data_IF_748353405728
#
_entry.id   IF_748353405728
#
_cell.length_a   1.000
_cell.length_b   1.000
_cell.length_c   1.000
_cell.angle_alpha   90.00
_cell.angle_beta   90.00
_cell.angle_gamma   90.00
#
_symmetry.space_group_name_H-M   'P 1'
#
loop_
_entity.id
_entity.type
_entity.pdbx_description
1 polymer ?
#
# COMPACT_ATOMS: atom_id res chain seq x y z
N UNK A 1 12.26 41.18 17.70
CA UNK A 1 13.04 40.72 16.96
C UNK A 1 12.89 39.52 16.00
N UNK A 2 12.35 39.04 15.64
CA UNK A 2 12.00 37.42 15.13
C UNK A 2 13.69 36.90 14.73
N UNK A 3 13.99 36.15 15.13
CA UNK A 3 15.42 35.40 14.50
C UNK A 3 14.89 34.70 13.34
N UNK A 4 15.48 35.21 12.54
CA UNK A 4 15.44 34.39 10.87
C UNK A 4 16.30 33.03 11.04
N UNK A 5 15.50 31.99 11.39
CA UNK A 5 16.33 30.70 11.28
C UNK A 5 16.84 30.47 9.87
N UNK A 6 17.65 30.28 9.83
CA UNK A 6 18.42 29.38 8.24
C UNK A 6 17.69 28.11 8.44
N UNK A 7 16.97 28.02 7.33
CA UNK A 7 16.44 26.70 7.18
C UNK A 7 17.68 25.65 6.25
N UNK A 8 17.85 24.77 7.06
CA UNK A 8 19.32 23.69 6.57
C UNK A 8 18.41 22.86 5.43
N UNK A 9 18.78 22.59 4.66
CA UNK A 9 17.87 21.48 3.51
C UNK A 9 18.64 20.62 2.83
N UNK A 10 18.48 19.75 3.98
CA UNK A 10 19.50 17.61 3.27
C UNK A 10 18.30 17.56 2.05
N UNK A 11 19.26 17.10 0.91
CA UNK A 11 18.67 15.93 -0.31
C UNK A 11 18.20 14.35 0.58
N UNK A 12 16.67 14.00 0.94
CA UNK A 12 16.45 13.00 1.01
C UNK A 12 16.47 11.69 -0.17
N UNK A 13 17.63 11.16 0.44
CA UNK A 13 17.49 9.98 -0.31
C UNK A 13 16.20 9.13 -0.62
N UNK A 14 15.08 9.04 -0.92
CA UNK A 14 13.75 8.62 -1.42
C UNK A 14 13.85 6.80 -1.36
N UNK A 15 15.03 6.78 -1.60
CA UNK A 15 15.45 5.07 -2.27
C UNK A 15 15.49 4.37 -1.04
N UNK A 16 15.89 4.80 0.26
CA UNK A 16 16.62 4.38 1.16
C UNK A 16 15.51 4.77 2.43
N UNK A 17 14.22 5.33 2.40
CA UNK A 17 13.08 5.50 2.80
C UNK A 17 12.26 4.98 2.40
N UNK A 18 11.77 4.96 1.70
CA UNK A 18 10.74 4.11 0.92
C UNK A 18 10.64 2.98 0.92
N UNK A 19 9.36 1.87 0.84
CA UNK A 19 8.99 0.02 0.91
C UNK A 19 10.20 0.32 -0.40
N UNK A 20 10.44 -1.26 -0.87
CA UNK A 20 11.04 -1.69 -1.49
C UNK A 20 10.07 -1.98 -2.69
N UNK A 21 10.35 -1.23 -3.67
CA UNK A 21 9.06 -1.96 -4.84
C UNK A 21 9.12 -2.64 -5.96
N UNK A 22 9.14 -3.04 -6.73
CA UNK A 22 8.95 -3.83 -7.96
C UNK A 22 7.94 -3.33 -8.80
N UNK A 23 7.76 -3.48 -9.96
CA UNK A 23 6.65 -2.87 -11.50
C UNK A 23 6.08 -2.04 -10.44
N UNK A 24 6.64 -1.19 -9.38
CA UNK A 24 5.73 -0.30 -9.12
C UNK A 24 4.99 -0.16 -8.18
N UNK A 25 4.64 -1.18 -7.83
CA UNK A 25 4.12 -2.42 -5.70
C UNK A 25 4.73 -2.19 -5.38
N UNK A 26 4.32 -2.51 -3.88
CA UNK A 26 5.31 -3.37 -3.06
C UNK A 26 5.92 -4.86 -3.31
N UNK A 27 7.06 -4.71 -2.70
CA UNK A 27 7.92 -6.26 -3.47
C UNK A 27 6.69 -7.47 -2.79
N UNK A 28 6.08 -7.23 -1.27
CA UNK A 28 5.58 -8.75 -0.93
C UNK A 28 4.64 -8.79 -1.62
N UNK A 29 3.89 -7.92 -2.10
CA UNK A 29 2.83 -7.42 -2.76
C UNK A 29 2.87 -8.35 -4.18
N UNK A 30 4.08 -8.06 -4.88
CA UNK A 30 3.94 -8.32 -6.14
C UNK A 30 4.01 -9.99 -6.36
N UNK A 31 5.09 -10.28 -5.31
CA UNK A 31 5.48 -11.64 -5.14
C UNK A 31 3.93 -12.64 -4.77
N UNK A 32 3.06 -12.34 -4.09
CA UNK A 32 2.12 -12.81 -3.39
C UNK A 32 0.96 -13.14 -4.47
N UNK A 33 1.22 -12.15 -5.76
CA UNK A 33 0.28 -11.64 -6.84
C UNK A 33 0.89 -12.93 -7.54
N UNK A 34 2.17 -13.04 -8.04
CA UNK A 34 2.58 -13.57 -8.74
C UNK A 34 2.58 -15.40 -8.70
N UNK A 35 2.91 -15.16 -7.44
CA UNK A 35 2.61 -16.73 -6.70
C UNK A 35 1.14 -17.65 -7.38
N UNK A 36 0.28 -16.63 -6.62
CA UNK A 36 -1.09 -16.73 -6.50
C UNK A 36 -1.15 -17.17 -8.55
N UNK A 37 -1.13 -16.34 -8.89
CA UNK A 37 -1.62 -16.49 -10.29
C UNK A 37 -0.71 -17.77 -10.82
N UNK A 38 0.75 -18.02 -10.54
CA UNK A 38 1.45 -19.11 -11.11
C UNK A 38 0.69 -20.28 -10.48
N UNK A 39 0.37 -20.36 -9.18
CA UNK A 39 -0.74 -21.85 -8.78
C UNK A 39 -1.56 -21.87 -9.51
N UNK A 40 -2.42 -21.03 -9.40
CA UNK A 40 -3.91 -20.83 -10.32
C UNK A 40 -3.72 -21.37 -11.66
N UNK A 41 -2.46 -21.03 -12.58
CA UNK A 41 -2.16 -21.71 -13.88
C UNK A 41 -1.40 -23.14 -14.00
N UNK A 42 -1.07 -23.64 -12.75
CA UNK A 42 -0.80 -25.04 -12.33
C UNK A 42 -1.81 -26.05 -11.70
N UNK A 43 -2.64 -25.39 -11.44
CA UNK A 43 -4.10 -25.84 -11.16
C UNK A 43 -5.15 -26.32 -12.33
N UNK A 44 -5.39 -25.31 -13.31
CA UNK A 44 -6.58 -25.28 -13.81
C UNK A 44 -5.59 -25.94 -15.57
N UNK A 45 -4.40 -25.95 -15.24
CA UNK A 45 -3.73 -26.37 -16.48
C UNK A 45 -3.96 -25.55 -17.43
N UNK A 46 -3.96 -24.06 -17.27
CA UNK A 46 -4.22 -23.18 -18.13
C UNK A 46 -3.41 -21.97 -18.32
N UNK A 47 -3.15 -21.38 -18.80
CA UNK A 47 -2.85 -20.17 -19.33
C UNK A 47 -3.43 -18.49 -18.42
N UNK A 48 -4.74 -19.26 -17.73
CA UNK A 48 -5.65 -18.01 -17.51
C UNK A 48 -5.13 -17.25 -16.33
N UNK A 49 -3.83 -17.67 -15.57
CA UNK A 49 -3.35 -17.07 -14.60
C UNK A 49 -2.74 -15.82 -14.98
N UNK A 50 -1.85 -15.89 -16.47
CA UNK A 50 -1.36 -15.26 -17.20
C UNK A 50 -2.18 -13.46 -17.01
N UNK A 51 -3.38 -13.58 -17.82
CA UNK A 51 -4.10 -12.15 -17.87
C UNK A 51 -5.08 -12.17 -16.98
N UNK A 52 -5.20 -12.76 -15.60
CA UNK A 52 -5.54 -12.31 -14.44
C UNK A 52 -4.28 -11.86 -13.55
N UNK A 53 -3.49 -11.91 -13.55
CA UNK A 53 -1.57 -11.74 -13.12
C UNK A 53 -1.98 -9.99 -13.45
N UNK A 54 -1.93 -10.07 -14.57
CA UNK A 54 -2.14 -8.44 -15.18
C UNK A 54 -3.10 -7.64 -14.92
N UNK A 55 -4.51 -8.25 -14.61
CA UNK A 55 -5.37 -6.94 -14.33
C UNK A 55 -5.40 -7.22 -12.63
N UNK A 56 -4.75 -7.76 -12.04
CA UNK A 56 -4.37 -8.46 -10.53
C UNK A 56 -3.98 -7.07 -10.17
N UNK A 57 -2.06 -6.90 -10.92
CA UNK A 57 -1.29 -6.12 -10.88
C UNK A 57 -2.07 -4.79 -10.94
N UNK A 58 -2.37 -4.33 -12.13
CA UNK A 58 -3.13 -2.94 -12.19
C UNK A 58 -3.81 -2.56 -11.19
N UNK A 59 -4.70 -3.08 -10.46
CA UNK A 59 -5.32 -3.10 -9.23
C UNK A 59 -4.67 -2.52 -8.42
N UNK A 60 -3.89 -3.13 -7.79
CA UNK A 60 -2.55 -2.99 -6.92
C UNK A 60 -1.90 -1.99 -7.35
N UNK A 61 -1.48 -1.39 -8.16
CA UNK A 61 -0.26 -0.50 -8.74
C UNK A 61 -1.50 0.80 -8.97
N UNK A 62 -2.13 0.67 -8.66
CA UNK A 62 -3.53 2.12 -8.90
C UNK A 62 -3.67 2.13 -7.37
N UNK A 63 -3.48 1.93 -6.82
CA UNK A 63 -4.11 1.90 -5.20
C UNK A 63 -2.67 2.39 -4.44
N UNK A 64 -1.89 1.85 -5.61
CA UNK A 64 -0.26 2.38 -4.49
C UNK A 64 0.04 3.91 -4.99
N UNK A 65 -0.29 4.28 -5.96
CA UNK A 65 -0.42 5.45 -6.66
C UNK A 65 -0.61 6.53 -5.40
N UNK A 66 -1.32 6.20 -4.95
CA UNK A 66 -2.41 7.70 -3.53
C UNK A 66 -0.72 7.12 -2.12
N UNK A 67 -0.74 6.37 -1.87
CA UNK A 67 0.09 5.69 -0.95
C UNK A 67 0.75 4.76 -1.22
N UNK A 68 2.63 4.49 -0.46
CA UNK A 68 2.97 3.14 -0.98
C UNK A 68 2.74 2.34 0.17
N UNK A 69 2.04 2.84 1.25
CA UNK A 69 2.07 2.09 2.57
C UNK A 69 0.52 1.95 3.01
N UNK A 70 0.20 2.04 1.83
CA UNK A 70 -1.54 2.04 1.73
C UNK A 70 -1.80 0.34 2.32
N UNK A 71 -1.57 -0.37 1.92
CA UNK A 71 -2.06 -1.82 2.15
C UNK A 71 -1.49 -2.10 3.49
N UNK A 72 -0.31 -1.49 4.30
CA UNK A 72 0.29 -2.02 5.82
C UNK A 72 -0.55 -1.11 6.43
N UNK A 73 -1.58 -0.02 6.06
CA UNK A 73 -2.35 1.08 6.54
C UNK A 73 -3.84 0.19 6.78
N UNK A 74 -3.75 -0.33 5.87
CA UNK A 74 -5.26 -1.25 5.11
C UNK A 74 -5.30 -2.45 6.67
N UNK A 75 -4.28 -3.35 6.43
CA UNK A 75 -4.12 -4.43 7.11
C UNK A 75 -4.14 -3.92 8.65
N UNK A 76 -3.43 -2.86 9.19
CA UNK A 76 -3.69 -2.98 10.48
C UNK A 76 -5.08 -1.90 10.72
N UNK A 77 -5.71 -1.48 9.66
CA UNK A 77 -7.14 -1.15 10.13
C UNK A 77 -8.08 -2.54 10.39
N UNK A 78 -8.03 -3.15 9.45
CA UNK A 78 -8.58 -4.69 9.62
C UNK A 78 -8.04 -5.63 11.05
N UNK A 79 -6.82 -5.25 11.61
CA UNK A 79 -6.64 -6.01 12.41
C UNK A 79 -6.21 -5.42 13.79
N UNK A 80 -6.11 -4.61 13.68
CA UNK A 80 -5.44 -3.99 15.09
C UNK A 80 -6.19 -2.34 15.62
N UNK A 81 -7.39 -2.52 14.97
CA UNK A 81 -8.64 -1.13 15.56
C UNK A 81 -9.96 -2.16 15.24
N UNK A 82 -10.39 -2.65 16.32
CA UNK A 82 -11.40 -2.74 16.70
C UNK A 82 -12.20 -1.67 16.18
N UNK A 83 -13.32 -2.14 15.59
CA UNK A 83 -14.63 -1.21 15.01
C UNK A 83 -15.66 -0.13 16.24
N UNK A 84 -14.69 0.95 16.10
CA UNK A 84 -15.05 1.87 17.51
C UNK A 84 -16.52 2.32 17.04
N UNK A 85 -17.71 1.12 17.86
CA UNK A 85 -18.72 2.33 17.35
C UNK A 85 -19.13 3.30 17.56
N UNK A 86 -18.69 4.14 18.79
CA UNK A 86 -18.90 5.57 19.02
C UNK A 86 -18.25 6.93 17.88
N UNK A 87 -17.30 6.43 16.90
CA UNK A 87 -16.67 6.80 15.71
C UNK A 87 -17.71 7.95 15.34
N UNK A 88 -18.91 8.12 15.57
CA UNK A 88 -20.45 9.33 15.11
C UNK A 88 -20.33 10.33 16.46
N UNK A 89 -19.69 9.99 17.76
CA UNK A 89 -20.03 10.80 18.99
C UNK A 89 -18.78 11.71 19.09
N UNK A 90 -17.25 11.19 18.19
CA UNK A 90 -16.23 12.15 18.49
C UNK A 90 -15.67 12.72 17.17
N UNK A 91 -16.96 12.36 16.05
CA UNK A 91 -16.54 13.18 14.99
C UNK A 91 -15.66 12.31 13.83
N UNK A 92 -15.51 11.40 13.99
CA UNK A 92 -14.44 11.08 12.70
C UNK A 92 -12.95 11.32 12.98
N UNK A 93 -12.66 11.18 14.02
CA UNK A 93 -10.98 11.89 14.28
C UNK A 93 -10.07 10.33 14.21
N UNK A 94 -10.25 9.83 13.40
CA UNK A 94 -9.66 8.16 13.58
C UNK A 94 -8.02 8.77 12.92
N UNK A 95 -7.37 7.88 13.26
CA UNK A 95 -5.89 8.23 12.07
C UNK A 95 -6.09 7.48 11.50
N UNK A 96 -6.83 6.68 11.13
CA UNK A 96 -6.65 5.69 9.46
C UNK A 96 -7.90 6.48 8.60
N UNK A 97 -8.42 7.44 9.08
CA UNK A 97 -9.52 8.29 7.50
C UNK A 97 -8.31 8.75 6.70
N UNK A 98 -8.32 8.33 5.90
CA UNK A 98 -7.71 8.71 4.63
C UNK A 98 -9.08 10.17 3.72
N UNK A 99 -8.24 11.30 4.31
CA UNK A 99 -9.09 12.21 3.59
C UNK A 99 -8.99 12.36 1.73
#
# INVERSE_FOLDING_TARGET
>A
MSKDYQLEVDPLALALTRPPLFMGVPMRLFFANLAINMMLCIDLHTLIGIPLFGLVHLILFRLTMKDLQFFRVWLKYLTQTPPVLNHSFWGGTNSYQLE
#
